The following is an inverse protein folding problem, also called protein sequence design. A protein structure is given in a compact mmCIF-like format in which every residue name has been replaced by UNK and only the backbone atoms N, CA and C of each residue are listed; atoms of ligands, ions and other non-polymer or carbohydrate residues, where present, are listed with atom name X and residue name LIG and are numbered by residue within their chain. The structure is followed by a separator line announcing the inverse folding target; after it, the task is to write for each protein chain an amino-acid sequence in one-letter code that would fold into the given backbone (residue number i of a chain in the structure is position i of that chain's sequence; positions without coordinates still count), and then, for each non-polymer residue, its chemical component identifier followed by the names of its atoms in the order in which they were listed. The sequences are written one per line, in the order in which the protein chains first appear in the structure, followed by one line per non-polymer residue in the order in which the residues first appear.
data_IF_596854928809
#
_entry.id   IF_596854928809
#
_cell.length_a   1.000
_cell.length_b   1.000
_cell.length_c   1.000
_cell.angle_alpha   90.00
_cell.angle_beta   90.00
_cell.angle_gamma   90.00
#
_symmetry.space_group_name_H-M   'P 1'
#
loop_
_entity.id
_entity.type
_entity.pdbx_description
1 polymer ?
#
# COMPACT_ATOMS: atom_id res chain seq x y z
N UNK A 1 7.31 -7.07 -0.37
CA UNK A 1 6.98 -6.06 0.95
C UNK A 1 8.06 -6.77 1.58
N UNK A 2 9.17 -6.11 1.45
CA UNK A 2 10.67 -6.40 2.45
C UNK A 2 11.27 -5.07 3.22
N UNK A 3 12.53 -5.27 4.45
CA UNK A 3 13.17 -4.01 4.97
C UNK A 3 13.08 -3.19 3.78
N UNK A 4 13.83 -3.40 2.63
CA UNK A 4 14.18 -2.43 1.41
C UNK A 4 13.04 -1.56 1.28
N UNK A 5 11.88 -1.62 1.08
CA UNK A 5 10.97 -1.39 0.74
C UNK A 5 10.25 -0.49 1.76
N UNK A 6 10.59 -0.50 2.97
CA UNK A 6 10.03 0.11 4.25
C UNK A 6 11.56 1.32 4.39
N UNK A 7 12.84 0.85 3.77
CA UNK A 7 13.56 2.26 3.80
C UNK A 7 13.43 3.18 3.46
N UNK A 8 13.17 2.45 1.69
CA UNK A 8 13.04 3.16 0.75
C UNK A 8 11.41 4.24 0.83
N UNK A 9 10.65 4.09 1.39
CA UNK A 9 9.25 4.38 1.91
C UNK A 9 9.53 5.69 2.23
N UNK A 10 10.33 5.40 4.44
CA UNK A 10 10.73 6.59 4.59
C UNK A 10 11.69 7.33 4.25
N UNK A 11 12.85 7.31 2.99
CA UNK A 11 13.70 7.86 2.42
C UNK A 11 12.35 9.17 1.49
N UNK A 12 11.58 8.28 1.47
CA UNK A 12 10.67 9.16 0.33
C UNK A 12 9.82 10.16 1.00
N UNK A 13 9.48 9.55 2.60
CA UNK A 13 8.76 10.08 3.52
C UNK A 13 9.19 11.34 4.24
N UNK A 14 10.36 11.27 4.42
CA UNK A 14 11.21 12.61 4.64
C UNK A 14 10.79 13.97 3.93
N UNK A 15 10.85 13.70 2.76
CA UNK A 15 10.57 14.50 1.91
C UNK A 15 9.34 15.21 2.18
N UNK A 16 8.46 15.02 2.64
CA UNK A 16 6.98 15.38 2.72
C UNK A 16 6.87 16.04 4.20
N UNK A 17 7.57 15.17 5.46
CA UNK A 17 7.75 15.50 7.04
C UNK A 17 9.11 15.25 7.66
N UNK A 18 9.75 16.46 7.44
CA UNK A 18 11.19 16.67 7.53
C UNK A 18 11.71 16.94 8.64
N UNK A 19 10.00 17.13 9.70
CA UNK A 19 10.47 17.29 11.05
C UNK A 19 10.09 16.15 12.33
N UNK A 20 9.81 14.96 11.09
CA UNK A 20 9.18 13.82 11.64
C UNK A 20 7.95 13.82 13.00
N UNK A 21 6.74 14.70 12.42
CA UNK A 21 5.92 14.33 12.87
C UNK A 21 4.58 13.74 12.85
N UNK A 22 5.25 12.79 12.03
CA UNK A 22 4.63 11.74 11.44
C UNK A 22 2.81 12.23 10.26
N UNK A 23 3.03 13.45 9.99
CA UNK A 23 1.70 13.07 9.32
C UNK A 23 2.04 14.59 8.28
N UNK A 24 1.37 13.98 6.90
CA UNK A 24 1.07 15.23 5.84
C UNK A 24 -0.09 15.34 5.88
N UNK A 25 -0.57 16.41 4.76
CA UNK A 25 -1.70 16.77 4.05
C UNK A 25 -1.97 15.97 3.03
N UNK A 26 -3.50 15.62 2.90
CA UNK A 26 -4.21 15.07 1.83
C UNK A 26 -3.33 15.20 0.30
N UNK A 27 -3.92 16.32 0.05
CA UNK A 27 -3.33 17.42 -1.04
C UNK A 27 -1.99 16.53 -1.57
N UNK A 28 -0.51 15.98 -0.58
CA UNK A 28 0.46 15.63 -0.78
C UNK A 28 0.38 14.36 -1.14
N UNK A 29 -0.35 13.71 -0.50
CA UNK A 29 -0.70 12.00 -0.95
C UNK A 29 -0.26 11.47 -2.32
N UNK A 30 -1.15 11.88 -3.16
CA UNK A 30 -0.64 11.71 -4.26
C UNK A 30 0.17 11.91 -4.83
N UNK A 31 1.03 12.75 -4.90
CA UNK A 31 2.79 13.22 -5.19
C UNK A 31 3.45 11.97 -4.13
N UNK A 32 3.54 11.66 -3.21
CA UNK A 32 3.95 11.13 -2.35
C UNK A 32 4.05 9.51 -2.79
N UNK A 33 3.36 8.81 -3.05
CA UNK A 33 2.60 7.78 -3.63
C UNK A 33 3.20 7.32 -4.82
N UNK A 34 3.35 8.67 -5.67
CA UNK A 34 3.41 7.85 -7.00
C UNK A 34 5.07 8.34 -7.47
N UNK A 35 5.63 9.34 -6.05
CA UNK A 35 7.47 9.32 -6.19
C UNK A 35 8.05 8.18 -5.11
N UNK A 36 7.20 7.01 -4.77
CA UNK A 36 7.66 5.55 -4.39
C UNK A 36 8.38 4.83 -5.50
N UNK A 37 9.27 3.63 -4.97
CA UNK A 37 9.09 2.78 -6.02
C UNK A 37 8.46 1.28 -5.65
N UNK A 38 8.59 0.49 -6.87
CA UNK A 38 7.73 -0.97 -6.83
C UNK A 38 8.31 -1.05 -5.89
N UNK A 39 7.23 -2.19 -4.69
CA UNK A 39 6.28 -2.35 -5.16
C UNK A 39 4.95 -1.04 -4.45
N UNK A 40 5.30 -0.84 -3.82
CA UNK A 40 4.56 0.55 -3.05
C UNK A 40 4.33 1.66 -3.94
N UNK A 41 4.42 1.87 -5.33
CA UNK A 41 4.36 2.88 -6.10
C UNK A 41 2.69 3.11 -6.48
N UNK A 42 2.40 3.94 -6.58
CA UNK A 42 0.89 4.26 -7.03
C UNK A 42 1.17 5.10 -8.41
N UNK A 43 1.62 4.75 -9.72
CA UNK A 43 1.72 5.93 -10.67
C UNK A 43 0.77 6.88 -10.77
N UNK A 44 0.41 7.74 -10.99
CA UNK A 44 -0.28 8.91 -11.59
C UNK A 44 -1.16 8.45 -13.33
N UNK A 45 -2.06 8.67 -13.08
CA UNK A 45 -3.40 9.16 -12.26
C UNK A 45 -4.05 8.43 -11.38
N UNK A 46 -3.62 8.66 -10.07
CA UNK A 46 -4.20 7.92 -8.54
C UNK A 46 -4.62 8.50 -7.75
N UNK A 47 -5.60 9.17 -7.97
CA UNK A 47 -6.93 9.83 -7.27
C UNK A 47 -7.81 8.48 -6.90
N UNK A 48 -8.11 8.06 -7.74
CA UNK A 48 -9.39 7.08 -7.54
C UNK A 48 -8.74 5.68 -6.96
N UNK A 49 -7.97 5.25 -7.15
CA UNK A 49 -7.13 4.54 -6.30
C UNK A 49 -7.28 4.89 -4.74
N UNK A 50 -6.44 5.86 -4.30
CA UNK A 50 -6.54 6.48 -3.26
C UNK A 50 -7.30 6.18 -2.35
N UNK A 51 -8.38 6.99 -2.77
CA UNK A 51 -10.47 6.85 -2.57
C UNK A 51 -10.44 5.66 -2.11
N UNK A 52 -10.01 4.73 -2.87
CA UNK A 52 -10.38 3.32 -2.59
C UNK A 52 -9.85 2.40 -0.83
N UNK A 53 -8.95 3.54 -0.70
CA UNK A 53 -7.65 2.90 0.46
C UNK A 53 -8.40 3.10 1.55
N UNK A 54 -9.54 3.97 1.87
CA UNK A 54 -10.24 4.47 2.78
C UNK A 54 -9.39 4.80 4.23
N UNK A 55 -8.22 5.29 3.93
CA UNK A 55 -7.20 6.10 5.04
C UNK A 55 -7.57 7.23 5.60
N UNK A 56 -7.54 7.03 7.49
CA UNK A 56 -8.24 7.58 8.04
C UNK A 56 -7.51 9.38 7.93
N UNK A 57 -8.50 10.72 7.72
CA UNK A 57 -8.12 11.64 7.91
C UNK A 57 -8.21 12.88 8.53
N UNK A 58 -7.23 13.42 9.48
CA UNK A 58 -7.57 14.14 10.72
C UNK A 58 -7.95 15.52 10.98
N UNK A 59 -7.96 16.31 12.21
CA UNK A 59 -8.10 17.63 11.44
C UNK A 59 -7.17 18.29 11.41
N UNK A 60 -7.44 19.17 10.06
CA UNK A 60 -6.42 19.81 9.41
C UNK A 60 -5.91 19.39 8.02
N UNK A 61 -6.69 18.08 7.98
CA UNK A 61 -6.28 17.37 6.98
C UNK A 61 -5.52 16.61 6.56
N UNK A 62 -5.09 16.53 7.81
CA UNK A 62 -3.66 15.32 8.08
C UNK A 62 -3.75 14.05 8.27
N UNK A 63 -2.89 13.35 7.38
CA UNK A 63 -3.16 11.94 7.05
C UNK A 63 -1.59 11.24 8.04
N UNK A 64 -1.70 10.06 8.60
CA UNK A 64 -0.82 9.57 9.83
C UNK A 64 0.67 8.75 8.87
N UNK A 65 1.20 8.42 8.95
CA UNK A 65 2.24 7.58 8.16
C UNK A 65 1.97 6.03 8.29
N UNK A 66 1.73 6.01 9.79
CA UNK A 66 1.46 4.42 9.55
C UNK A 66 -0.15 3.64 8.49
N UNK A 67 -0.70 4.95 8.64
CA UNK A 67 -2.07 4.41 7.98
C UNK A 67 -1.87 4.62 6.75
N UNK A 68 -1.15 5.43 6.45
CA UNK A 68 -0.78 5.41 4.72
C UNK A 68 0.00 4.35 4.61
N UNK A 69 1.06 4.06 5.13
CA UNK A 69 1.96 2.38 5.18
C UNK A 69 1.04 1.24 4.88
N UNK A 70 0.25 1.41 6.14
CA UNK A 70 -0.24 -0.13 5.59
C UNK A 70 -1.68 -0.14 5.02
N UNK A 71 -2.04 1.15 4.45
CA UNK A 71 -3.02 1.10 2.98
C UNK A 71 -2.02 0.00 1.55
N UNK A 72 -1.14 0.82 1.89
CA UNK A 72 -0.02 0.38 0.48
C UNK A 72 0.80 -1.03 0.74
N UNK A 73 0.79 -1.31 1.73
CA UNK A 73 1.14 -2.73 1.81
C UNK A 73 -0.05 -3.31 1.81
N UNK A 74 -1.35 -3.28 2.31
CA UNK A 74 -3.05 -3.88 1.60
C UNK A 74 -3.01 -4.50 0.45
N UNK A 75 -2.52 -2.79 -0.21
CA UNK A 75 -2.89 -3.10 -1.34
C UNK A 75 -1.83 -4.44 -2.30
N UNK A 76 -0.87 -4.07 -2.11
CA UNK A 76 0.19 -4.81 -2.64
C UNK A 76 0.17 -6.08 -2.55
N UNK A 77 -0.49 -6.71 -0.71
CA UNK A 77 -0.98 -7.93 -0.57
C UNK A 77 -2.27 -8.66 -1.58
N UNK A 78 -3.17 -7.85 -1.59
CA UNK A 78 -4.43 -7.81 -2.14
C UNK A 78 -3.84 -8.31 -3.77
N UNK A 79 -3.11 -7.83 -4.24
CA UNK A 79 -2.53 -7.80 -6.09
C UNK A 79 -2.45 -8.95 -5.98
N UNK A 80 -0.95 -9.59 -4.70
CA UNK A 80 -0.92 -11.03 -4.63
C UNK A 80 -2.05 -12.09 -4.65
N UNK A 81 -2.89 -11.74 -3.80
CA UNK A 81 -3.60 -12.65 -3.55
C UNK A 81 -5.19 -12.67 -4.63
N UNK A 82 -4.99 -11.74 -5.70
CA UNK A 82 -5.93 -12.11 -6.92
C UNK A 82 -5.18 -12.53 -8.29
N UNK A 83 -3.69 -13.04 -8.12
CA UNK A 83 -2.62 -13.47 -8.57
C UNK A 83 -2.97 -14.39 -9.51
N UNK A 84 -3.29 -14.74 -10.32
CA UNK A 84 -3.63 -16.26 -11.13
C UNK A 84 -2.55 -17.66 -10.77
N UNK A 85 -1.75 -16.71 -10.61
CA UNK A 85 -0.44 -18.28 -9.56
C UNK A 85 -1.14 -18.55 -8.35
N UNK A 86 -1.91 -17.75 -7.57
CA UNK A 86 -2.28 -17.94 -6.48
C UNK A 86 -3.69 -18.34 -6.66
N UNK A 87 -4.34 -18.33 -7.64
CA UNK A 87 -5.78 -18.88 -8.01
C UNK A 87 -5.69 -20.32 -8.07
N UNK A 88 -4.49 -20.56 -9.19
CA UNK A 88 -4.38 -21.55 -9.03
C UNK A 88 -3.79 -22.63 -8.53
N UNK A 89 -2.77 -22.00 -7.68
CA UNK A 89 -2.34 -22.93 -6.26
C UNK A 89 -3.46 -23.12 -5.08
N UNK A 90 -4.69 -22.04 -4.65
CA UNK A 90 -6.17 -22.33 -4.29
C UNK A 90 -6.76 -23.56 -4.54
N UNK A 91 -6.94 -23.63 -6.04
CA UNK A 91 -7.67 -24.59 -6.74
C UNK A 91 -6.99 -26.08 -6.52
N UNK A 92 -5.80 -26.18 -6.66
CA UNK A 92 -5.05 -27.36 -6.39
C UNK A 92 -5.03 -27.75 -4.98
N UNK A 93 -4.58 -26.91 -4.21
CA UNK A 93 -5.27 -27.42 -2.57
C UNK A 93 -6.53 -27.68 -2.58
N UNK A 94 -7.89 -27.42 -2.91
CA UNK A 94 -9.14 -27.79 -3.07
C UNK A 94 -9.29 -29.20 -3.21
N UNK A 95 -9.11 -29.36 -4.64
CA UNK A 95 -8.98 -30.74 -5.17
C UNK A 95 -8.20 -31.55 -4.53
N UNK A 96 -7.13 -31.45 -3.91
CA UNK A 96 -6.25 -32.49 -3.00
C UNK A 96 -7.54 -32.49 -1.95
N UNK A 97 -8.03 -31.74 -1.65
CA UNK A 97 -8.19 -32.10 0.23
C UNK A 97 -9.59 -32.80 -0.31
N UNK A 98 -10.38 -32.34 -1.46
CA UNK A 98 -11.33 -33.45 -1.81
C UNK A 98 -11.49 -34.72 -2.06
N UNK A 99 -10.19 -34.74 -2.56
CA UNK A 99 -9.61 -36.64 -2.76
C UNK A 99 -9.19 -37.20 -1.71
N UNK A 100 -8.63 -36.74 -0.38
CA UNK A 100 -8.17 -37.14 0.71
C UNK A 100 -9.55 -36.98 1.77
N UNK A 101 -10.71 -36.57 1.59
CA UNK A 101 -11.57 -36.42 2.61
C UNK A 101 -12.90 -37.15 2.08
#
# INVERSE_FOLDING_TARGET
ITEDDFDMFYTVWEKYDPFATQFIKYEQLGDLVGNLDPPLQISKPNEIALVSFNIPILEGEKMHCVDILLALVKNVLKDIEDSEEIHSLKMQMEVKFSQNF
#
